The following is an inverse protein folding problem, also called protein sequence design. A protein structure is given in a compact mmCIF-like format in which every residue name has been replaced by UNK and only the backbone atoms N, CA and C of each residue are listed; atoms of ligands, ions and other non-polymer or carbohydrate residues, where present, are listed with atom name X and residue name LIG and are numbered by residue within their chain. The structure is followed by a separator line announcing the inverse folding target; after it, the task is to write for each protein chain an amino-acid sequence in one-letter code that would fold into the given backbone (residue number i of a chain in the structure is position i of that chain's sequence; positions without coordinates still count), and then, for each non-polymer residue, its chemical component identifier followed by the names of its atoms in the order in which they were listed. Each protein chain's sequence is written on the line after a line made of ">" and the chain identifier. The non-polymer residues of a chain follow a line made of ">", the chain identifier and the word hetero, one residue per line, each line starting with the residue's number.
data_IF_748334104202
#
_entry.id   IF_748334104202
#
_cell.length_a   1.000
_cell.length_b   1.000
_cell.length_c   1.000
_cell.angle_alpha   90.00
_cell.angle_beta   90.00
_cell.angle_gamma   90.00
#
_symmetry.space_group_name_H-M   'P 1'
#
loop_
_entity.id
_entity.type
_entity.pdbx_description
1 polymer ?
#
# COMPACT_ATOMS: atom_id res chain seq x y z
N UNK A 1 -23.98 0.30 -32.12
CA UNK A 1 -23.04 -0.78 -32.25
C UNK A 1 -22.30 -1.02 -30.53
N UNK A 2 -22.58 -1.97 -29.87
CA UNK A 2 -21.70 -2.55 -29.07
C UNK A 2 -20.82 -4.24 -28.66
N UNK A 3 -19.83 -4.22 -28.68
CA UNK A 3 -19.21 -5.27 -28.57
C UNK A 3 -18.71 -5.44 -27.51
N UNK A 4 -18.80 -6.65 -26.55
CA UNK A 4 -19.57 -7.33 -25.54
C UNK A 4 -17.74 -8.41 -25.93
N UNK A 5 -17.16 -8.29 -24.91
CA UNK A 5 -15.87 -9.77 -25.27
C UNK A 5 -16.62 -10.51 -24.13
N UNK A 6 -17.20 -11.86 -25.02
CA UNK A 6 -17.54 -13.16 -23.92
C UNK A 6 -15.86 -13.57 -23.33
N UNK A 7 -15.27 -13.33 -22.58
CA UNK A 7 -14.41 -14.33 -21.62
C UNK A 7 -15.20 -15.76 -21.05
N UNK A 8 -14.64 -17.01 -22.20
CA UNK A 8 -14.91 -17.90 -21.96
C UNK A 8 -13.39 -18.48 -20.79
N UNK A 9 -14.19 -19.22 -19.64
CA UNK A 9 -13.47 -19.74 -18.75
C UNK A 9 -12.94 -21.04 -18.91
N UNK A 10 -11.85 -21.77 -18.80
CA UNK A 10 -11.96 -23.27 -19.50
C UNK A 10 -12.57 -24.31 -18.18
N UNK A 11 -13.32 -25.04 -18.26
CA UNK A 11 -13.52 -25.78 -17.38
C UNK A 11 -12.46 -26.54 -17.47
N UNK A 12 -12.27 -27.54 -16.31
CA UNK A 12 -10.97 -28.37 -15.51
C UNK A 12 -12.54 -29.65 -15.63
N UNK A 13 -11.63 -30.46 -17.11
CA UNK A 13 -12.53 -31.49 -16.59
C UNK A 13 -10.86 -32.98 -16.69
N UNK A 14 -11.25 -33.11 -14.99
CA UNK A 14 -10.47 -34.74 -14.81
C UNK A 14 -11.28 -34.82 -13.33
N UNK A 15 -12.24 -35.53 -13.44
CA UNK A 15 -12.97 -36.48 -13.06
C UNK A 15 -13.05 -37.79 -12.80
N UNK A 16 -11.77 -38.30 -12.21
CA UNK A 16 -11.82 -40.23 -11.95
C UNK A 16 -12.74 -40.48 -10.56
N UNK A 17 -13.63 -41.16 -11.61
CA UNK A 17 -14.60 -41.64 -10.65
C UNK A 17 -13.92 -42.82 -10.18
N UNK A 18 -13.37 -42.66 -9.12
CA UNK A 18 -12.65 -44.18 -8.37
C UNK A 18 -14.40 -45.01 -7.89
N UNK A 19 -14.71 -46.33 -8.02
CA UNK A 19 -15.49 -47.01 -7.44
C UNK A 19 -15.21 -47.08 -5.74
N UNK A 20 -16.11 -46.60 -5.23
CA UNK A 20 -16.44 -47.16 -3.96
C UNK A 20 -16.46 -48.34 -3.64
N UNK A 21 -15.38 -49.35 -3.07
CA UNK A 21 -15.30 -50.39 -2.44
C UNK A 21 -15.37 -50.20 -1.23
N UNK A 22 -16.59 -50.09 -0.45
CA UNK A 22 -16.69 -50.72 0.93
C UNK A 22 -15.71 -51.43 1.90
N UNK A 23 -14.60 -51.32 2.33
CA UNK A 23 -13.99 -51.73 3.29
C UNK A 23 -13.76 -51.05 4.42
N UNK A 24 -14.45 -51.09 6.10
CA UNK A 24 -14.05 -50.02 7.15
C UNK A 24 -12.79 -50.27 7.23
N UNK A 25 -12.15 -48.97 6.60
CA UNK A 25 -10.39 -48.78 6.85
C UNK A 25 -11.12 -47.96 8.82
N UNK A 26 -10.23 -48.89 9.66
CA UNK A 26 -9.94 -48.59 10.68
C UNK A 26 -9.43 -46.80 10.72
N UNK A 27 -9.06 -46.02 11.47
CA UNK A 27 -8.64 -45.18 11.21
C UNK A 27 -7.45 -45.05 12.12
N UNK A 28 -6.59 -45.55 11.04
CA UNK A 28 -5.22 -45.40 11.77
C UNK A 28 -5.02 -44.05 11.22
N UNK A 29 -4.22 -43.00 12.58
CA UNK A 29 -3.63 -41.84 12.75
C UNK A 29 -2.37 -42.29 12.25
N UNK A 30 -1.83 -42.49 11.14
CA UNK A 30 -0.80 -42.44 10.33
C UNK A 30 -0.13 -40.78 10.39
N UNK A 31 0.88 -40.71 11.21
CA UNK A 31 1.63 -39.74 11.96
C UNK A 31 2.35 -39.63 10.77
N UNK A 32 1.90 -38.68 9.35
CA UNK A 32 2.81 -38.81 8.58
C UNK A 32 3.36 -37.66 8.64
N UNK A 33 3.70 -37.14 10.12
CA UNK A 33 4.74 -36.15 10.46
C UNK A 33 5.44 -35.68 9.58
N UNK A 34 5.36 -34.83 8.67
CA UNK A 34 6.45 -33.70 8.27
C UNK A 34 8.07 -34.30 7.82
N UNK A 35 8.54 -35.48 7.18
CA UNK A 35 9.41 -35.98 7.06
C UNK A 35 9.72 -35.01 6.30
N UNK A 36 11.15 -35.03 6.30
CA UNK A 36 12.12 -34.19 5.31
C UNK A 36 12.94 -34.72 3.91
N UNK A 37 11.75 -35.78 3.56
CA UNK A 37 11.93 -36.56 2.43
C UNK A 37 10.73 -37.07 1.64
N UNK A 38 10.00 -35.79 1.76
CA UNK A 38 8.84 -35.41 1.58
C UNK A 38 8.59 -35.13 0.15
N UNK A 39 8.06 -35.32 -1.10
CA UNK A 39 7.74 -34.78 -2.63
C UNK A 39 8.40 -33.37 -2.59
N UNK A 40 7.59 -32.57 -1.49
CA UNK A 40 7.97 -30.78 -1.95
C UNK A 40 9.61 -30.92 -0.76
N UNK A 41 9.64 -31.17 -0.16
CA UNK A 41 11.17 -31.17 0.47
C UNK A 41 12.19 -31.53 -0.48
N UNK A 42 12.32 -32.90 -1.14
CA UNK A 42 13.08 -33.40 -1.86
C UNK A 42 13.33 -32.49 -3.30
N UNK A 43 12.37 -31.69 -3.35
CA UNK A 43 12.33 -30.45 -4.28
C UNK A 43 12.76 -29.50 -4.13
N UNK A 44 12.67 -28.95 -3.07
CA UNK A 44 13.75 -27.88 -2.02
C UNK A 44 14.77 -28.07 -2.02
N UNK A 45 15.48 -29.29 -1.59
CA UNK A 45 16.84 -29.98 -1.55
C UNK A 45 17.56 -29.41 -2.97
N UNK A 46 17.13 -30.25 -4.02
CA UNK A 46 17.37 -30.40 -5.49
C UNK A 46 17.43 -28.93 -5.71
N UNK A 47 16.66 -28.07 -5.25
CA UNK A 47 17.14 -26.34 -5.76
C UNK A 47 17.81 -25.99 -5.11
N UNK A 48 18.13 -26.31 -4.00
CA UNK A 48 18.83 -25.32 -2.89
C UNK A 48 20.50 -26.04 -3.18
N UNK A 49 20.52 -26.96 -3.53
CA UNK A 49 21.84 -28.04 -3.92
C UNK A 49 21.99 -27.74 -6.08
N UNK A 50 21.37 -27.09 -6.18
CA UNK A 50 21.62 -26.78 -8.09
C UNK A 50 21.75 -25.45 -7.98
N UNK A 51 21.42 -24.87 -6.95
CA UNK A 51 21.97 -23.26 -6.57
C UNK A 51 23.27 -22.94 -6.53
N UNK A 52 23.49 -24.27 -5.08
CA UNK A 52 24.37 -23.87 -4.69
C UNK A 52 25.94 -24.16 -5.68
N UNK A 53 25.76 -25.38 -6.42
CA UNK A 53 26.46 -25.78 -7.69
C UNK A 53 26.74 -24.27 -8.72
N UNK A 54 25.87 -24.02 -9.53
CA UNK A 54 25.19 -22.82 -9.66
C UNK A 54 26.13 -21.61 -9.85
N UNK A 55 25.93 -21.43 -8.54
CA UNK A 55 26.32 -19.65 -7.30
C UNK A 55 27.81 -20.03 -8.41
N UNK A 56 28.80 -20.67 -8.05
CA UNK A 56 30.25 -20.43 -8.37
C UNK A 56 30.44 -19.61 -9.78
N UNK A 57 29.67 -20.46 -10.60
CA UNK A 57 29.54 -19.79 -12.62
C UNK A 57 28.73 -18.47 -12.83
N UNK A 58 27.70 -18.20 -11.26
CA UNK A 58 26.95 -16.97 -11.68
C UNK A 58 28.45 -15.91 -11.75
N UNK A 59 28.30 -14.93 -12.57
CA UNK A 59 28.90 -13.71 -12.82
C UNK A 59 29.42 -13.07 -11.44
N UNK A 60 30.42 -12.70 -10.91
CA UNK A 60 30.35 -11.97 -9.34
C UNK A 60 29.81 -10.24 -9.18
N UNK A 61 28.63 -10.01 -8.48
CA UNK A 61 28.37 -8.71 -8.90
C UNK A 61 29.67 -7.77 -9.01
N UNK A 62 29.04 -6.86 -9.47
CA UNK A 62 30.26 -5.67 -10.17
C UNK A 62 30.38 -4.58 -8.33
N UNK A 63 31.80 -4.10 -8.10
CA UNK A 63 31.75 -4.26 -6.67
C UNK A 63 31.67 -2.35 -6.32
N UNK A 64 31.03 -2.17 -7.88
CA UNK A 64 30.99 -0.61 -7.72
C UNK A 64 29.16 -0.67 -7.47
N UNK A 65 28.70 0.58 -7.28
CA UNK A 65 27.12 0.50 -6.58
C UNK A 65 26.22 1.23 -8.21
N UNK A 66 25.68 0.43 -9.11
CA UNK A 66 25.42 1.04 -10.20
C UNK A 66 23.65 1.20 -9.93
N UNK A 67 24.00 2.63 -9.71
CA UNK A 67 22.61 3.51 -9.09
C UNK A 67 22.64 4.62 -10.12
N UNK A 68 21.38 5.16 -10.42
CA UNK A 68 21.24 6.52 -11.13
C UNK A 68 20.89 7.54 -9.98
N UNK A 69 21.09 7.53 -8.99
CA UNK A 69 21.26 8.78 -7.75
C UNK A 69 22.70 8.79 -7.58
N UNK A 70 23.41 7.72 -7.37
CA UNK A 70 24.61 7.95 -6.75
C UNK A 70 25.47 8.51 -7.73
N UNK A 71 25.63 7.70 -9.03
CA UNK A 71 26.58 8.13 -10.07
C UNK A 71 26.15 7.91 -11.18
N UNK A 72 25.70 9.31 -11.87
CA UNK A 72 24.82 8.91 -13.12
C UNK A 72 25.74 8.56 -14.04
N UNK A 73 27.55 9.09 -14.27
CA UNK A 73 28.12 8.71 -14.96
C UNK A 73 28.16 7.43 -15.22
N UNK A 74 28.62 6.74 -13.89
CA UNK A 74 28.81 5.10 -14.24
C UNK A 74 27.87 4.80 -14.31
N UNK A 75 26.74 4.89 -14.00
CA UNK A 75 25.01 3.98 -14.37
C UNK A 75 24.92 4.35 -16.16
N UNK A 76 25.29 5.04 -16.55
CA UNK A 76 25.36 5.34 -18.44
C UNK A 76 26.40 4.41 -18.79
N UNK A 77 27.65 4.64 -18.32
CA UNK A 77 28.79 3.54 -18.71
C UNK A 77 28.42 2.48 -18.72
N UNK A 78 27.58 1.84 -17.50
CA UNK A 78 27.12 0.60 -17.39
C UNK A 78 25.93 0.12 -18.12
N UNK A 79 25.47 0.53 -18.49
CA UNK A 79 24.31 0.74 -19.47
C UNK A 79 24.96 -0.04 -20.95
N UNK A 80 26.27 0.83 -21.27
CA UNK A 80 26.68 0.32 -22.56
C UNK A 80 27.69 -0.53 -22.75
N UNK A 81 28.25 -0.98 -21.62
CA UNK A 81 28.70 -1.91 -21.29
C UNK A 81 28.38 -3.40 -21.13
N UNK A 82 29.15 -4.35 -22.24
CA UNK A 82 29.11 -5.46 -22.53
C UNK A 82 29.26 -6.91 -21.40
N UNK A 83 30.55 -6.09 -20.81
CA UNK A 83 31.19 -7.39 -19.90
C UNK A 83 30.00 -7.24 -18.40
N UNK A 84 28.77 -6.28 -18.23
CA UNK A 84 28.00 -6.73 -17.22
C UNK A 84 27.40 -7.88 -17.31
N UNK A 85 26.91 -8.86 -16.31
CA UNK A 85 25.80 -9.86 -16.64
C UNK A 85 24.23 -9.58 -17.05
N UNK A 86 23.86 -10.14 -18.09
CA UNK A 86 23.03 -10.06 -19.34
C UNK A 86 21.87 -9.16 -18.00
N UNK A 87 21.21 -9.88 -17.27
CA UNK A 87 20.19 -9.76 -16.11
C UNK A 87 20.72 -7.63 -15.65
N UNK A 88 21.91 -7.40 -15.32
CA UNK A 88 22.10 -6.30 -14.48
C UNK A 88 22.25 -5.31 -16.09
N UNK A 89 22.19 -5.36 -16.77
CA UNK A 89 22.03 -4.51 -18.45
C UNK A 89 20.77 -4.72 -18.40
N UNK A 90 19.94 -5.81 -18.62
CA UNK A 90 18.19 -5.45 -18.60
C UNK A 90 17.56 -4.82 -17.64
N UNK A 91 18.02 -4.72 -16.25
CA UNK A 91 17.54 -3.58 -15.12
C UNK A 91 17.85 -2.44 -15.31
N UNK A 92 19.57 -1.93 -15.58
CA UNK A 92 19.90 -0.63 -16.16
C UNK A 92 19.26 -0.34 -17.42
N UNK A 93 18.96 -0.97 -18.45
CA UNK A 93 18.09 -0.32 -19.83
C UNK A 93 16.21 -0.07 -19.33
N UNK A 94 15.81 -0.50 -18.45
CA UNK A 94 14.84 -0.77 -17.42
C UNK A 94 14.96 0.57 -16.70
N UNK A 95 15.52 0.93 -15.78
CA UNK A 95 15.60 1.75 -14.75
C UNK A 95 15.58 3.36 -15.46
N UNK A 96 14.79 4.14 -15.07
CA UNK A 96 14.87 5.95 -15.75
C UNK A 96 16.33 6.56 -15.22
N UNK A 97 16.77 7.39 -16.34
CA UNK A 97 18.08 8.48 -15.81
C UNK A 97 17.78 9.17 -14.61
N UNK A 98 19.54 9.70 -13.96
CA UNK A 98 19.13 10.31 -13.00
C UNK A 98 18.28 11.19 -12.75
N UNK A 99 18.19 12.11 -14.09
CA UNK A 99 17.47 13.63 -13.83
C UNK A 99 15.96 13.06 -13.05
N UNK A 100 15.17 11.87 -13.60
CA UNK A 100 13.89 12.04 -13.50
C UNK A 100 13.83 11.78 -12.03
N UNK A 101 14.90 10.90 -11.77
CA UNK A 101 14.17 10.97 -10.10
C UNK A 101 14.57 11.92 -9.52
N UNK A 102 15.84 12.76 -10.12
CA UNK A 102 16.27 14.08 -8.72
C UNK A 102 14.87 14.76 -9.03
N UNK A 103 14.36 15.00 -10.29
CA UNK A 103 12.84 15.66 -10.30
C UNK A 103 11.85 15.59 -9.64
N UNK A 104 11.62 13.77 -9.46
CA UNK A 104 10.61 13.63 -8.60
C UNK A 104 10.41 13.42 -7.20
N UNK A 105 12.34 13.54 -6.40
CA UNK A 105 12.69 13.78 -5.02
C UNK A 105 11.82 14.90 -5.30
N UNK A 106 12.69 15.77 -5.48
CA UNK A 106 12.42 18.12 -5.61
C UNK A 106 10.67 17.84 -5.59
N UNK A 107 9.62 17.36 -6.61
CA UNK A 107 8.62 17.31 -6.34
C UNK A 107 7.80 16.74 -5.22
N UNK A 108 8.53 15.42 -4.99
CA UNK A 108 7.48 14.75 -2.99
C UNK A 108 8.10 15.90 -2.23
N UNK A 109 9.63 16.48 -2.12
CA UNK A 109 9.25 17.51 -0.81
C UNK A 109 9.05 18.51 -1.20
N UNK A 110 8.50 18.98 -2.13
CA UNK A 110 7.52 19.78 -2.27
C UNK A 110 6.14 19.96 -1.53
N UNK A 111 5.72 18.60 -2.21
CA UNK A 111 4.94 18.82 -1.86
C UNK A 111 4.49 17.98 -0.11
N UNK A 112 5.90 17.22 0.45
CA UNK A 112 5.51 17.21 1.85
C UNK A 112 5.68 18.54 2.45
N UNK A 113 6.41 19.69 2.25
CA UNK A 113 6.35 21.18 2.26
C UNK A 113 4.78 21.95 2.75
N UNK A 114 4.24 21.69 1.45
CA UNK A 114 2.48 22.20 1.70
C UNK A 114 2.23 21.60 2.14
N UNK A 115 2.01 19.83 2.39
CA UNK A 115 1.18 19.42 3.54
C UNK A 115 1.67 19.42 4.95
N UNK A 116 2.96 20.15 5.24
CA UNK A 116 3.38 20.41 6.81
C UNK A 116 2.70 21.84 6.84
N UNK A 117 2.68 22.59 5.88
CA UNK A 117 2.32 24.17 6.28
C UNK A 117 1.13 24.04 6.11
N UNK A 118 -0.07 23.63 5.49
CA UNK A 118 -1.26 23.01 5.82
C UNK A 118 -1.76 22.36 7.19
N UNK A 119 -0.99 21.55 7.64
CA UNK A 119 -1.07 20.80 9.28
C UNK A 119 -0.82 22.28 10.24
N UNK A 120 0.30 22.70 10.30
CA UNK A 120 0.84 24.34 11.06
C UNK A 120 -0.55 25.14 11.04
N UNK A 121 -1.05 25.58 9.91
CA UNK A 121 -2.46 26.03 9.88
C UNK A 121 -3.58 25.81 10.12
N UNK A 122 -3.79 24.24 10.51
CA UNK A 122 -4.99 24.02 11.05
C UNK A 122 -4.48 23.87 12.63
N UNK A 123 -3.20 23.80 12.51
CA UNK A 123 -2.81 23.41 14.70
C UNK A 123 -3.00 24.51 15.24
N UNK A 124 -2.70 25.55 14.29
CA UNK A 124 -3.19 27.09 14.83
C UNK A 124 -4.44 27.65 14.54
N UNK A 125 -4.94 27.13 13.93
CA UNK A 125 -6.75 27.18 13.95
C UNK A 125 -7.29 26.54 14.69
N UNK A 126 -7.21 27.88 15.94
CA UNK A 126 -8.60 27.19 16.76
C UNK A 126 -10.07 27.21 16.55
N UNK A 127 -10.89 25.92 16.64
CA UNK A 127 -12.13 26.02 16.34
C UNK A 127 -12.94 27.01 17.13
N UNK A 128 -13.59 27.09 16.83
CA UNK A 128 -14.78 28.64 17.02
C UNK A 128 -15.25 28.12 18.24
N UNK A 129 -15.00 28.84 19.49
CA UNK A 129 -15.01 28.12 20.82
C UNK A 129 -16.94 28.07 21.13
N UNK A 130 -17.11 27.11 20.95
CA UNK A 130 -19.05 26.66 20.62
C UNK A 130 -19.63 26.58 22.76
N UNK A 131 -20.27 26.99 22.85
CA UNK A 131 -20.67 27.55 24.22
C UNK A 131 -22.15 26.33 24.02
N UNK A 132 -21.89 25.09 24.65
CA UNK A 132 -23.37 24.17 24.64
C UNK A 132 -23.99 24.41 25.93
N UNK A 133 -25.11 24.95 25.84
CA UNK A 133 -26.03 24.80 26.37
C UNK A 133 -27.00 23.95 27.10
N UNK A 134 -27.59 23.96 28.15
CA UNK A 134 -28.68 22.26 28.47
C UNK A 134 -29.99 23.13 27.86
N UNK A 135 -29.90 24.67 28.26
CA UNK A 135 -31.62 25.18 27.67
C UNK A 135 -32.03 25.60 27.31
N UNK A 136 -31.54 26.03 25.45
CA UNK A 136 -31.96 26.37 24.17
C UNK A 136 -32.79 27.68 24.38
N UNK A 137 -33.70 27.16 25.10
CA UNK A 137 -35.59 27.98 25.41
C UNK A 137 -35.26 28.85 26.40
N UNK A 138 -34.00 29.29 27.49
CA UNK A 138 -33.70 29.94 28.38
C UNK A 138 -33.94 31.67 27.29
N UNK A 139 -33.58 31.44 26.44
CA UNK A 139 -33.24 33.02 25.49
C UNK A 139 -34.86 33.38 25.25
N UNK A 140 -36.22 32.48 25.23
CA UNK A 140 -37.47 32.84 24.94
C UNK A 140 -38.48 32.79 26.13
N UNK A 141 -37.43 32.73 27.06
CA UNK A 141 -38.24 32.72 28.86
C UNK A 141 -38.46 34.09 29.19
N UNK A 142 -38.74 35.20 28.03
CA UNK A 142 -38.45 36.46 28.45
C UNK A 142 -39.91 37.24 28.43
N UNK A 143 -40.54 38.50 28.89
CA UNK A 143 -42.20 38.31 28.50
C UNK A 143 -41.71 39.79 27.19
N UNK A 144 -42.71 39.34 26.56
CA UNK A 144 -42.18 40.34 24.92
C UNK A 144 -42.72 41.79 25.45
N UNK A 145 -43.28 41.66 26.55
CA UNK A 145 -43.72 43.70 27.02
C UNK A 145 -43.19 44.24 28.35
N UNK A 146 -42.23 43.51 29.27
CA UNK A 146 -41.90 43.76 30.29
C UNK A 146 -40.08 43.90 30.65
N UNK A 147 -39.66 44.58 29.49
CA UNK A 147 -38.17 43.91 29.23
C UNK A 147 -37.77 45.53 29.14
N UNK A 148 -36.88 45.64 30.76
CA UNK A 148 -36.40 47.23 30.88
C UNK A 148 -35.43 47.26 29.65
N UNK A 149 -35.24 48.88 28.96
CA UNK A 149 -33.90 49.11 28.25
C UNK A 149 -32.83 48.64 28.69
N UNK A 150 -31.97 47.97 27.66
CA UNK A 150 -31.08 47.58 27.46
C UNK A 150 -30.19 46.46 28.56
N UNK A 151 -31.37 45.76 29.06
CA UNK A 151 -31.00 44.28 29.92
C UNK A 151 -30.97 43.21 29.26
N UNK A 152 -31.33 43.01 27.60
CA UNK A 152 -31.75 42.18 26.36
C UNK A 152 -30.76 42.37 25.54
N UNK A 153 -29.96 41.23 25.13
CA UNK A 153 -28.94 41.78 23.76
C UNK A 153 -29.92 41.19 22.87
N UNK A 154 -29.72 41.86 21.84
CA UNK A 154 -30.41 41.37 20.29
C UNK A 154 -30.30 39.78 19.96
N UNK A 155 -30.90 38.96 20.00
CA UNK A 155 -30.74 37.71 19.58
C UNK A 155 -30.96 37.25 17.87
N UNK A 156 -31.53 37.89 17.22
CA UNK A 156 -32.12 37.97 15.75
C UNK A 156 -31.07 37.38 14.74
N UNK A 157 -29.69 36.82 15.38
CA UNK A 157 -28.46 36.10 14.67
C UNK A 157 -28.27 34.80 15.25
N UNK A 158 -29.00 35.06 16.04
CA UNK A 158 -28.88 33.44 16.82
C UNK A 158 -29.02 32.00 15.75
N UNK A 159 -27.81 31.26 15.75
CA UNK A 159 -28.58 29.97 14.87
C UNK A 159 -28.47 29.18 16.14
N UNK A 160 -29.36 28.26 16.81
CA UNK A 160 -29.54 27.31 17.67
C UNK A 160 -29.58 25.65 16.53
N UNK A 161 -28.63 24.98 17.44
CA UNK A 161 -28.05 23.89 16.22
C UNK A 161 -28.63 22.67 17.41
N UNK A 162 -29.59 21.26 16.91
CA UNK A 162 -30.10 20.70 18.04
C UNK A 162 -29.40 20.25 18.32
N UNK A 163 -28.85 19.34 19.74
CA UNK A 163 -28.17 18.32 19.42
C UNK A 163 -28.78 16.88 18.67
N UNK A 164 -27.87 16.41 17.56
CA UNK A 164 -28.67 15.02 17.29
C UNK A 164 -28.70 13.81 17.95
#
# INVERSE_FOLDING_TARGET
>A
MSLRPLIRKPLATTSSRTLINSVARRTEHTHSGNAFFSPSWRNAFLFFTASLLIYPYLSSPSTKPISPSLDPEAFEEARKDQSLPALTRWLANQISKAEVWKKRNDKHLELSKEAAETKLLFQEAERPRIWRMRYPSSFEQASPYNIPVGSQIDLSDLKVQPAK
#
